data_IF_954557404935
#
_entry.id   IF_954557404935
#
_cell.length_a   1.000
_cell.length_b   1.000
_cell.length_c   1.000
_cell.angle_alpha   90.00
_cell.angle_beta   90.00
_cell.angle_gamma   90.00
#
_symmetry.space_group_name_H-M   'P 1'
#
loop_
_entity.id
_entity.type
_entity.pdbx_description
1 polymer ?
#
# COMPACT_ATOMS: atom_id res chain seq x y z
N UNK A 1 15.67 7.87 -10.66
CA UNK A 1 15.39 7.90 -9.87
C UNK A 1 13.78 8.39 -9.21
N UNK A 2 12.79 7.19 -9.98
CA UNK A 2 11.42 7.50 -9.82
C UNK A 2 10.49 7.07 -8.86
N UNK A 3 10.72 5.40 -8.25
CA UNK A 3 9.84 4.87 -7.33
C UNK A 3 9.59 5.47 -5.96
N UNK A 4 9.55 6.20 -5.51
CA UNK A 4 9.46 7.52 -4.17
C UNK A 4 8.18 8.51 -5.04
N UNK A 5 8.67 8.86 -6.24
CA UNK A 5 7.93 9.76 -6.99
C UNK A 5 6.70 9.73 -7.45
N UNK A 6 6.46 8.33 -7.43
CA UNK A 6 5.27 7.58 -8.73
C UNK A 6 3.57 8.49 -7.95
N UNK A 7 2.57 8.82 -8.68
CA UNK A 7 1.91 9.19 -8.18
C UNK A 7 0.74 8.91 -8.25
N UNK A 8 0.23 8.72 -7.06
CA UNK A 8 -1.50 8.74 -6.73
C UNK A 8 -2.29 9.93 -6.40
N UNK A 9 -2.71 10.67 -7.13
CA UNK A 9 -3.62 11.63 -6.70
C UNK A 9 -5.23 12.43 -6.69
N UNK A 10 -5.36 10.76 -6.57
CA UNK A 10 -7.14 10.98 -6.62
C UNK A 10 -7.80 9.98 -5.64
N UNK A 11 -8.60 10.99 -4.69
CA UNK A 11 -9.24 9.94 -3.70
C UNK A 11 -10.74 9.08 -4.55
N UNK A 12 -10.88 8.81 -5.63
CA UNK A 12 -11.47 8.04 -6.07
C UNK A 12 -11.92 6.43 -5.03
N UNK A 13 -12.53 5.96 -4.50
CA UNK A 13 -13.01 5.07 -3.82
C UNK A 13 -13.40 4.09 -4.78
N UNK A 14 -12.48 3.03 -5.16
CA UNK A 14 -12.14 2.17 -5.56
C UNK A 14 -12.43 0.61 -5.07
N UNK A 15 -13.20 -0.45 -5.73
CA UNK A 15 -13.20 -1.23 -5.14
C UNK A 15 -11.84 -2.33 -4.71
N UNK A 16 -11.90 -3.08 -3.85
CA UNK A 16 -10.45 -3.66 -3.26
C UNK A 16 -10.05 -4.79 -4.14
N UNK A 17 -8.42 -5.05 -4.03
CA UNK A 17 -8.64 -5.94 -5.01
C UNK A 17 -7.97 -7.36 -4.46
N UNK A 18 -8.49 -8.16 -3.81
CA UNK A 18 -8.78 -9.55 -3.44
C UNK A 18 -8.26 -10.46 -3.93
N UNK A 19 -8.28 -10.56 -5.55
CA UNK A 19 -8.11 -11.93 -6.65
C UNK A 19 -6.26 -12.38 -6.23
N UNK A 20 -5.88 -11.70 -5.41
CA UNK A 20 -4.28 -12.43 -5.70
C UNK A 20 -3.89 -13.07 -4.46
N UNK A 21 -5.16 -12.79 -3.31
CA UNK A 21 -4.82 -13.69 -2.04
C UNK A 21 -5.04 -14.84 -1.90
N UNK A 22 -6.03 -15.16 -2.80
CA UNK A 22 -6.31 -16.72 -2.91
C UNK A 22 -5.25 -17.28 -4.10
N UNK A 23 -4.53 -16.77 -4.78
CA UNK A 23 -4.25 -17.50 -6.15
C UNK A 23 -2.96 -18.39 -5.52
N UNK A 24 -2.85 -18.96 -6.13
CA UNK A 24 -1.48 -20.09 -6.04
C UNK A 24 -0.28 -19.43 -6.24
N UNK A 25 0.68 -19.38 -4.88
CA UNK A 25 1.87 -19.24 -5.55
C UNK A 25 2.89 -19.61 -6.15
N UNK A 26 3.55 -19.18 -7.02
CA UNK A 26 4.04 -19.31 -7.88
C UNK A 26 5.45 -18.93 -7.81
N UNK A 27 6.35 -19.69 -8.55
CA UNK A 27 7.90 -19.62 -8.60
C UNK A 27 7.73 -18.08 -9.25
N UNK A 28 8.77 -17.18 -9.72
CA UNK A 28 9.20 -15.76 -9.77
C UNK A 28 8.61 -15.91 -11.55
N UNK A 29 8.75 -16.92 -12.67
CA UNK A 29 9.47 -16.93 -14.09
C UNK A 29 7.58 -16.99 -14.74
N UNK A 30 7.21 -18.52 -13.51
CA UNK A 30 5.79 -18.69 -13.61
C UNK A 30 4.24 -17.18 -13.10
N UNK A 31 5.03 -17.08 -12.23
CA UNK A 31 4.44 -15.50 -11.77
C UNK A 31 4.50 -14.59 -13.19
N UNK A 32 5.07 -14.21 -13.73
CA UNK A 32 5.58 -13.23 -14.59
C UNK A 32 4.97 -13.80 -16.26
N UNK A 33 4.64 -14.67 -16.51
CA UNK A 33 4.39 -15.37 -17.57
C UNK A 33 3.15 -14.56 -18.04
N UNK A 34 2.08 -14.28 -17.54
CA UNK A 34 0.94 -13.77 -18.22
C UNK A 34 1.21 -12.30 -18.44
N UNK A 35 1.99 -11.70 -17.75
CA UNK A 35 2.57 -10.20 -17.72
C UNK A 35 3.97 -10.22 -18.70
N UNK A 36 4.56 -10.68 -19.68
CA UNK A 36 5.79 -10.81 -20.13
C UNK A 36 6.07 -10.01 -21.27
N UNK A 37 4.99 -9.74 -22.14
CA UNK A 37 4.60 -8.81 -23.02
C UNK A 37 4.12 -6.96 -22.53
N UNK A 38 3.72 -7.42 -21.25
CA UNK A 38 3.49 -6.01 -20.98
C UNK A 38 4.28 -4.98 -20.50
N UNK A 39 5.45 -5.89 -20.07
CA UNK A 39 6.38 -4.68 -19.65
C UNK A 39 8.47 -5.27 -20.33
N UNK A 40 8.74 -4.01 -20.56
CA UNK A 40 9.70 -4.03 -22.08
C UNK A 40 10.93 -5.01 -20.61
N UNK A 41 11.30 -5.79 -21.62
CA UNK A 41 12.86 -6.55 -20.93
C UNK A 41 12.88 -7.29 -19.69
N UNK A 42 11.54 -7.49 -19.28
CA UNK A 42 11.55 -8.32 -18.09
C UNK A 42 11.40 -9.45 -18.17
N UNK A 43 11.86 -10.57 -18.93
CA UNK A 43 12.36 -11.65 -18.81
C UNK A 43 13.89 -11.60 -18.31
N UNK A 44 14.40 -10.48 -19.49
CA UNK A 44 15.96 -10.33 -19.01
C UNK A 44 16.27 -9.50 -17.21
N UNK A 45 15.32 -8.75 -17.11
CA UNK A 45 15.62 -8.57 -15.88
C UNK A 45 15.11 -9.14 -14.57
N UNK A 46 14.11 -10.61 -15.37
CA UNK A 46 13.92 -11.12 -13.69
C UNK A 46 14.39 -12.26 -13.56
N UNK A 47 15.90 -12.05 -14.52
CA UNK A 47 16.80 -13.25 -14.75
C UNK A 47 17.94 -12.59 -13.63
N UNK A 48 18.36 -10.98 -14.24
CA UNK A 48 19.04 -10.42 -13.07
C UNK A 48 18.47 -10.24 -11.55
N UNK A 49 17.38 -9.89 -11.47
CA UNK A 49 16.53 -10.13 -9.90
C UNK A 49 16.71 -11.70 -9.38
N UNK A 50 17.02 -12.58 -9.76
CA UNK A 50 17.23 -13.97 -9.12
C UNK A 50 18.92 -13.86 -9.09
N UNK A 51 19.52 -13.42 -9.87
CA UNK A 51 20.97 -13.91 -9.39
C UNK A 51 21.63 -12.59 -8.36
N UNK A 52 20.96 -11.52 -8.52
CA UNK A 52 21.45 -10.45 -7.22
C UNK A 52 20.79 -9.98 -5.67
N UNK A 53 19.57 -10.63 -6.18
CA UNK A 53 18.96 -11.13 -5.10
C UNK A 53 19.23 -11.68 -3.40
N UNK A 54 19.42 -10.96 -2.46
CA UNK A 54 19.84 -11.14 -1.37
C UNK A 54 19.05 -12.81 -1.05
N UNK A 55 19.96 -13.66 -1.32
CA UNK A 55 20.05 -15.32 -0.90
C UNK A 55 20.94 -16.03 -0.35
N UNK A 56 21.40 -16.42 0.60
CA UNK A 56 20.28 -16.72 1.66
C UNK A 56 19.61 -15.57 2.67
N UNK A 57 18.34 -15.83 2.22
CA UNK A 57 17.37 -14.71 3.10
C UNK A 57 17.80 -15.04 5.03
N UNK A 58 17.82 -13.81 5.56
CA UNK A 58 18.30 -14.45 7.15
C UNK A 58 16.12 -14.07 7.98
N UNK A 59 15.49 -13.56 6.86
CA UNK A 59 14.01 -13.77 6.71
C UNK A 59 13.01 -15.16 6.31
N UNK A 60 13.73 -15.85 5.98
CA UNK A 60 13.16 -17.04 5.45
C UNK A 60 12.69 -16.96 3.90
N UNK A 61 12.69 -16.05 3.27
CA UNK A 61 12.42 -15.57 2.31
C UNK A 61 13.01 -17.24 1.02
N UNK A 62 12.15 -17.25 0.34
CA UNK A 62 12.97 -18.39 -0.59
C UNK A 62 13.41 -16.97 -1.81
N UNK A 63 14.47 -17.73 -3.02
CA UNK A 63 15.19 -17.37 -3.62
C UNK A 63 13.89 -16.40 -4.91
N UNK A 64 13.10 -17.01 -4.83
CA UNK A 64 11.95 -16.35 -6.05
C UNK A 64 11.13 -15.13 -4.84
N UNK A 65 10.92 -15.35 -4.32
CA UNK A 65 10.18 -14.21 -3.20
C UNK A 65 11.33 -13.04 -2.82
N UNK A 66 12.67 -13.48 -2.60
CA UNK A 66 13.73 -12.47 -2.57
C UNK A 66 14.03 -11.36 -3.51
N UNK A 67 13.66 -12.03 -5.07
CA UNK A 67 13.59 -11.48 -6.57
C UNK A 67 12.84 -10.75 -6.71
N UNK A 68 11.61 -11.28 -6.35
CA UNK A 68 10.09 -10.35 -6.52
C UNK A 68 10.49 -9.00 -5.94
N UNK A 69 10.90 -9.29 -4.62
CA UNK A 69 11.39 -7.69 -4.26
C UNK A 69 12.38 -6.59 -4.85
N UNK A 70 13.82 -7.23 -4.94
CA UNK A 70 14.46 -7.23 -5.89
C UNK A 70 13.89 -6.54 -7.59
N UNK A 71 13.32 -7.69 -7.99
CA UNK A 71 12.94 -6.77 -9.84
C UNK A 71 11.74 -5.80 -8.98
N UNK A 72 11.16 -5.65 -8.12
CA UNK A 72 9.90 -4.19 -8.13
C UNK A 72 10.90 -3.10 -7.93
N UNK A 73 11.98 -3.40 -6.80
CA UNK A 73 12.68 -2.22 -6.66
C UNK A 73 13.99 -1.78 -7.29
N UNK A 74 13.98 -2.70 -8.89
CA UNK A 74 15.02 -2.00 -10.19
C UNK A 74 14.43 -0.67 -10.95
N UNK A 75 15.46 0.11 -11.57
CA UNK A 75 14.89 0.60 -12.36
C UNK A 75 15.98 0.53 -13.72
N UNK A 76 15.28 0.23 -14.54
CA UNK A 76 16.09 0.79 -16.42
C UNK A 76 15.12 1.42 -17.20
N UNK A 77 14.35 2.87 -16.82
CA UNK A 77 14.37 3.85 -17.51
C UNK A 77 13.03 3.90 -17.37
N UNK A 78 12.22 4.35 -18.31
CA UNK A 78 10.72 4.24 -18.61
C UNK A 78 10.30 2.97 -18.61
N UNK A 79 9.07 2.95 -18.17
CA UNK A 79 8.76 1.54 -17.52
C UNK A 79 8.97 0.23 -17.55
N UNK A 80 9.98 0.73 -16.08
CA UNK A 80 10.31 -0.20 -14.94
C UNK A 80 9.38 -0.54 -14.47
N UNK A 81 9.56 -1.80 -14.03
CA UNK A 81 8.31 -3.08 -13.59
C UNK A 81 7.69 -2.08 -12.76
N UNK A 82 8.13 -1.06 -11.65
CA UNK A 82 6.98 -0.96 -10.62
C UNK A 82 6.39 0.18 -11.07
N UNK A 83 6.47 0.76 -12.45
CA UNK A 83 5.88 1.89 -12.93
C UNK A 83 4.56 1.48 -13.22
N UNK A 84 4.77 0.48 -14.40
CA UNK A 84 3.87 -0.73 -14.67
C UNK A 84 2.85 -1.09 -14.25
N UNK A 85 3.51 -1.92 -12.90
CA UNK A 85 2.46 -2.62 -12.10
C UNK A 85 1.65 -1.46 -10.87
N UNK A 86 2.02 -0.47 -10.81
CA UNK A 86 1.34 0.87 -9.97
C UNK A 86 0.85 1.79 -10.99
N UNK A 87 0.72 1.55 -12.40
CA UNK A 87 -0.46 2.16 -13.07
C UNK A 87 -1.30 1.04 -13.55
N UNK A 88 -0.84 -0.55 -13.41
CA UNK A 88 -2.34 -1.19 -13.22
C UNK A 88 -3.12 -1.07 -11.72
N UNK A 89 -2.45 -0.75 -11.07
CA UNK A 89 -2.83 -0.75 -9.36
C UNK A 89 -3.72 0.23 -9.43
N UNK A 90 -4.00 1.32 -10.13
CA UNK A 90 -4.12 3.25 -10.26
C UNK A 90 -5.49 2.72 -11.40
N UNK A 91 -5.51 1.69 -11.90
CA UNK A 91 -6.34 1.66 -12.91
C UNK A 91 -8.23 1.96 -12.27
N UNK A 92 -9.24 2.12 -13.01
CA UNK A 92 -10.23 1.86 -12.41
C UNK A 92 -10.79 0.58 -12.41
N UNK A 93 -10.58 -0.05 -13.90
CA UNK A 93 -10.69 -0.99 -14.98
C UNK A 93 -9.92 -2.31 -13.52
N UNK A 94 -10.50 -2.92 -12.71
CA UNK A 94 -9.77 -3.56 -11.72
C UNK A 94 -9.84 -5.03 -12.79
N UNK A 95 -10.25 -5.37 -13.94
CA UNK A 95 -9.88 -6.85 -14.73
C UNK A 95 -8.76 -6.40 -15.28
N UNK A 96 -8.03 -5.71 -15.50
CA UNK A 96 -7.40 -5.35 -16.20
C UNK A 96 -5.43 -6.28 -15.12
N UNK A 97 -5.89 -5.88 -14.00
CA UNK A 97 -4.93 -6.17 -12.62
C UNK A 97 -4.99 -7.85 -12.59
N UNK A 98 -5.33 -8.53 -13.21
CA UNK A 98 -5.83 -9.77 -12.89
C UNK A 98 -4.29 -10.85 -13.84
N UNK A 99 -3.73 -10.56 -14.72
CA UNK A 99 -2.40 -11.16 -15.09
C UNK A 99 -1.19 -10.92 -14.05
N UNK A 100 -1.52 -9.82 -13.38
CA UNK A 100 -0.59 -9.40 -12.32
C UNK A 100 -0.75 -10.16 -10.95
N UNK A 101 -1.50 -10.94 -10.61
CA UNK A 101 -2.39 -11.72 -9.58
C UNK A 101 -1.18 -12.31 -8.99
N UNK A 102 -0.53 -13.67 -10.15
CA UNK A 102 0.26 -14.34 -9.60
C UNK A 102 1.66 -13.59 -8.92
N UNK A 103 1.69 -12.43 -9.78
CA UNK A 103 2.98 -12.03 -9.09
C UNK A 103 2.65 -10.94 -7.62
N UNK A 104 1.74 -10.28 -7.89
CA UNK A 104 0.81 -9.67 -6.68
C UNK A 104 1.56 -10.76 -5.44
N UNK A 105 0.46 -12.21 -5.80
CA UNK A 105 0.87 -13.25 -4.71
C UNK A 105 1.92 -13.38 -4.20
N UNK A 106 3.07 -13.29 -5.04
CA UNK A 106 4.25 -13.97 -4.75
C UNK A 106 5.05 -12.75 -4.02
N UNK A 107 4.70 -11.50 -4.48
CA UNK A 107 5.32 -9.92 -3.75
C UNK A 107 4.68 -10.02 -2.62
N UNK A 108 3.59 -10.17 -2.22
CA UNK A 108 2.78 -9.55 -0.88
C UNK A 108 3.47 -11.01 0.10
N UNK A 109 3.60 -12.04 -0.65
CA UNK A 109 4.16 -13.46 0.40
C UNK A 109 5.25 -13.01 0.68
N UNK A 110 6.33 -12.51 0.20
CA UNK A 110 8.00 -12.56 0.25
C UNK A 110 7.87 -11.06 1.50
N UNK A 111 7.06 -9.84 1.05
CA UNK A 111 7.30 -8.83 2.01
C UNK A 111 6.44 -9.01 3.53
N UNK A 112 5.32 -9.84 3.70
CA UNK A 112 5.03 -10.20 4.82
C UNK A 112 5.45 -11.12 5.47
N UNK A 113 6.89 -11.50 5.04
CA UNK A 113 7.75 -12.34 5.79
C UNK A 113 9.32 -11.22 6.81
N UNK A 114 8.84 -10.47 6.21
CA UNK A 114 9.86 -8.87 6.29
C UNK A 114 9.65 -8.47 7.74
N UNK A 115 10.20 -7.81 8.55
CA UNK A 115 10.42 -6.76 9.75
C UNK A 115 9.02 -5.95 9.39
N UNK A 116 7.80 -5.70 10.28
CA UNK A 116 7.19 -4.39 9.90
C UNK A 116 7.73 -3.14 10.81
N UNK A 117 7.78 -2.20 10.22
CA UNK A 117 8.18 -0.78 10.82
C UNK A 117 6.82 0.37 10.71
N UNK A 118 6.80 0.77 12.31
CA UNK A 118 5.93 1.04 12.54
C UNK A 118 6.68 2.75 13.13
N UNK A 119 6.61 3.77 12.30
CA UNK A 119 7.46 4.62 12.36
C UNK A 119 6.33 5.64 11.19
N UNK A 120 7.64 7.24 11.74
CA UNK A 120 7.68 7.86 10.37
C UNK A 120 8.32 7.57 9.30
N UNK A 121 7.35 7.59 7.99
CA UNK A 121 7.82 7.23 6.87
C UNK A 121 7.90 8.64 6.38
N UNK A 122 9.05 8.80 5.13
CA UNK A 122 8.66 9.86 4.04
C UNK A 122 8.82 9.21 2.70
N UNK A 123 7.65 9.97 1.85
CA UNK A 123 7.71 9.84 0.86
C UNK A 123 7.52 11.42 -0.26
N UNK A 124 8.41 11.33 -1.04
CA UNK A 124 8.79 12.48 -2.29
C UNK A 124 7.67 12.58 -3.70
N UNK A 125 6.65 13.26 -3.79
CA UNK A 125 5.85 13.61 -5.34
C UNK A 125 6.81 14.33 -5.93
N UNK A 126 7.22 14.04 -7.06
CA UNK A 126 8.10 15.18 -8.13
C UNK A 126 6.87 15.83 -8.35
N UNK A 127 5.29 16.57 -7.90
CA UNK A 127 4.58 17.28 -8.36
C UNK A 127 4.00 17.70 -6.97
N UNK A 128 3.32 18.93 -7.57
CA UNK A 128 2.34 19.64 -6.53
C UNK A 128 1.09 19.41 -6.42
N UNK A 129 0.87 18.19 -5.64
CA UNK A 129 -0.78 17.32 -5.04
C UNK A 129 -0.90 17.71 -4.03
N UNK A 130 -0.62 19.10 -2.99
CA UNK A 130 -0.78 18.97 -1.89
C UNK A 130 -2.10 19.59 -1.70
N UNK A 131 -2.60 20.33 -2.22
CA UNK A 131 -4.16 21.06 -2.49
C UNK A 131 -5.04 19.82 -2.80
N UNK A 132 -4.74 18.39 -2.95
CA UNK A 132 -5.46 17.15 -3.27
C UNK A 132 -6.20 16.98 -1.89
N UNK A 133 -5.50 17.38 -0.77
CA UNK A 133 -5.46 16.53 1.02
C UNK A 133 -5.92 17.76 1.29
N UNK A 134 -7.50 17.57 2.44
CA UNK A 134 -8.05 17.87 3.44
C UNK A 134 -7.82 17.33 4.78
N UNK A 135 -7.57 17.90 5.65
CA UNK A 135 -7.80 17.53 7.40
C UNK A 135 -8.91 16.62 7.73
N UNK A 136 -8.61 15.37 7.79
CA UNK A 136 -9.67 14.63 8.19
C UNK A 136 -10.41 13.89 6.89
N UNK A 137 -9.45 14.11 5.82
CA UNK A 137 -9.69 13.27 4.82
C UNK A 137 -9.71 11.64 4.41
N UNK A 138 -9.73 10.69 4.68
CA UNK A 138 -9.75 9.34 4.21
C UNK A 138 -9.77 8.92 2.59
N UNK A 139 -8.88 8.13 2.70
CA UNK A 139 -8.38 7.80 1.13
C UNK A 139 -7.48 6.60 1.23
N UNK A 140 -7.84 5.81 0.06
CA UNK A 140 -6.69 4.47 -0.07
C UNK A 140 -5.70 4.89 -1.26
N UNK A 141 -4.04 3.94 -0.56
CA UNK A 141 -3.58 4.05 -2.06
C UNK A 141 -3.61 2.34 -2.22
N UNK A 142 -3.78 2.39 -3.28
CA UNK A 142 -3.83 1.15 -4.02
C UNK A 142 -2.51 0.76 -4.90
N UNK A 143 -1.36 1.66 -4.89
CA UNK A 143 -0.13 1.28 -5.51
C UNK A 143 0.46 0.41 -4.19
N UNK A 144 1.59 0.24 -4.77
CA UNK A 144 2.74 -0.34 -3.92
C UNK A 144 3.57 0.93 -3.49
N UNK A 145 3.73 1.38 -2.68
CA UNK A 145 4.00 2.60 -1.91
C UNK A 145 5.65 2.29 -1.70
N UNK A 146 6.61 2.83 -2.36
CA UNK A 146 7.66 3.27 -1.87
C UNK A 146 7.95 4.05 -0.56
N UNK A 147 8.71 4.27 0.33
CA UNK A 147 9.11 5.35 1.08
C UNK A 147 9.93 4.76 1.79
N UNK A 148 11.32 5.87 2.43
CA UNK A 148 11.96 5.88 3.27
C UNK A 148 12.25 6.14 5.12
N UNK A 149 12.49 5.71 5.89
CA UNK A 149 12.47 5.82 6.83
C UNK A 149 13.81 7.34 6.94
N UNK A 150 14.56 7.52 5.99
CA UNK A 150 15.49 8.93 5.93
C UNK A 150 14.50 9.20 5.15
N UNK A 151 14.75 11.19 6.03
CA UNK A 151 14.25 12.46 5.09
C UNK A 151 15.42 12.62 4.41
N UNK A 152 16.78 11.82 4.69
CA UNK A 152 18.05 12.62 4.10
C UNK A 152 18.28 12.02 2.39
N UNK A 153 17.76 10.72 2.69
CA UNK A 153 16.93 10.27 1.09
C UNK A 153 16.08 10.72 0.74
N UNK A 154 15.05 10.73 0.96
CA UNK A 154 13.91 11.77 -0.21
C UNK A 154 14.22 13.32 -0.25
N UNK A 155 15.34 13.67 0.45
CA UNK A 155 15.37 14.81 -0.29
C UNK A 155 16.11 15.04 -1.52
N UNK A 156 16.93 14.49 -1.34
CA UNK A 156 17.91 13.99 -3.24
C UNK A 156 16.38 13.84 -4.19
N UNK A 157 15.11 13.77 -3.86
CA UNK A 157 14.04 13.57 -4.37
C UNK A 157 13.03 14.25 -5.14
N UNK A 158 13.50 15.74 -4.09
CA UNK A 158 12.67 16.93 -3.97
C UNK A 158 12.89 17.89 -5.15
N UNK A 159 12.09 18.40 -6.20
CA UNK A 159 12.50 19.33 -7.00
C UNK A 159 11.06 20.68 -6.37
N UNK A 160 11.67 21.90 -6.93
CA UNK A 160 10.89 23.17 -6.38
C UNK A 160 9.19 22.75 -6.18
N UNK A 161 8.92 21.99 -7.03
CA UNK A 161 7.49 21.62 -6.94
C UNK A 161 6.73 20.39 -7.06
N UNK A 162 7.22 19.79 -5.54
CA UNK A 162 7.49 18.10 -5.20
C UNK A 162 6.21 18.82 -4.06
N UNK A 163 5.72 17.52 -3.86
CA UNK A 163 5.03 17.58 -2.28
C UNK A 163 5.75 16.28 -1.77
N UNK A 164 6.22 16.51 -0.25
CA UNK A 164 7.09 15.71 0.76
C UNK A 164 5.73 14.86 1.56
N UNK A 165 5.32 13.64 1.48
CA UNK A 165 4.53 13.19 2.90
C UNK A 165 5.03 12.85 3.80
N UNK A 166 4.57 13.01 5.12
CA UNK A 166 5.47 12.10 6.13
C UNK A 166 3.74 11.52 6.80
N UNK A 167 4.35 10.60 6.99
CA UNK A 167 3.57 9.04 7.19
C UNK A 167 3.38 8.57 8.66
N UNK A 168 2.53 8.78 9.59
CA UNK A 168 2.56 7.76 10.64
C UNK A 168 2.36 6.48 10.43
N UNK A 169 3.18 5.86 9.58
CA UNK A 169 2.88 4.10 9.20
C UNK A 169 3.08 3.34 10.43
N UNK A 170 1.89 2.13 10.43
CA UNK A 170 2.15 1.14 11.52
C UNK A 170 2.01 -0.32 10.86
N UNK A 171 2.03 -0.17 9.33
CA UNK A 171 2.14 -2.12 8.50
C UNK A 171 3.59 -1.68 7.91
N UNK A 172 4.39 -0.58 7.62
CA UNK A 172 5.67 -0.45 6.94
C UNK A 172 6.39 -1.96 6.41
N UNK A 173 6.53 -2.36 5.52
CA UNK A 173 7.47 -3.76 5.26
C UNK A 173 8.86 -3.16 4.95
N UNK A 174 9.75 -3.35 5.88
CA UNK A 174 11.49 -2.82 5.79
C UNK A 174 12.02 -3.68 4.44
N UNK A 175 12.08 -3.35 3.50
CA UNK A 175 12.85 -4.04 2.14
C UNK A 175 14.25 -3.53 2.14
N UNK A 176 15.05 -3.10 3.15
CA UNK A 176 16.20 -2.58 3.03
C UNK A 176 17.56 -3.39 2.49
N UNK A 177 16.97 -4.37 2.98
CA UNK A 177 18.18 -5.75 2.85
C UNK A 177 17.98 -6.27 1.23
N UNK A 178 16.84 -6.17 0.90
CA UNK A 178 16.33 -7.18 -0.46
C UNK A 178 16.12 -6.37 -1.77
N UNK A 179 16.32 -4.86 -1.43
CA UNK A 179 15.84 -3.72 -2.35
C UNK A 179 17.16 -3.49 -3.18
N UNK A 180 17.31 -3.17 -4.60
CA UNK A 180 18.62 -2.81 -5.94
C UNK A 180 19.21 -1.44 -5.37
N UNK A 181 18.72 -1.14 -4.26
CA UNK A 181 19.13 0.34 -3.27
C UNK A 181 18.91 0.14 -2.29
N UNK A 182 20.43 -0.47 -2.05
CA UNK A 182 20.36 -0.92 -0.21
C UNK A 182 20.50 0.62 0.79
N UNK A 183 21.41 1.85 0.26
CA UNK A 183 20.99 2.63 1.16
C UNK A 183 20.39 3.75 1.17
N UNK A 184 19.16 3.42 0.46
CA UNK A 184 17.52 4.48 0.49
C UNK A 184 17.02 4.19 1.82
N UNK A 185 17.41 2.76 3.05
CA UNK A 185 16.56 2.66 3.76
C UNK A 185 14.58 2.08 3.55
N UNK A 186 14.87 1.63 2.45
CA UNK A 186 13.42 1.75 1.58
C UNK A 186 12.55 0.89 2.60
N UNK A 187 11.40 1.24 2.68
CA UNK A 187 10.12 0.63 3.42
C UNK A 187 8.60 0.23 2.36
N UNK A 188 7.99 -0.79 2.08
CA UNK A 188 7.02 -0.34 1.13
C UNK A 188 5.81 -0.46 2.52
N UNK A 189 4.64 0.47 1.80
CA UNK A 189 3.32 0.28 1.78
C UNK A 189 2.74 -0.48 1.13
N UNK A 190 2.47 -1.75 1.41
CA UNK A 190 1.34 -2.41 0.47
C UNK A 190 -0.01 -1.99 0.09
N UNK A 191 -0.17 -2.41 -1.40
CA UNK A 191 -1.35 -2.33 -2.01
C UNK A 191 -2.57 -2.34 -1.10
N UNK A 192 -3.68 -1.18 -1.27
CA UNK A 192 -4.77 -0.75 -0.51
C UNK A 192 -4.51 -0.05 1.04
N UNK A 193 -3.24 0.31 0.98
CA UNK A 193 -2.75 1.04 2.69
C UNK A 193 -4.30 2.17 2.46
N UNK A 194 -4.79 2.03 3.26
CA UNK A 194 -5.71 2.94 3.96
C UNK A 194 -5.09 4.77 4.67
N UNK A 195 -5.35 5.64 4.64
CA UNK A 195 -5.18 7.26 4.99
C UNK A 195 -5.71 7.99 5.74
N UNK A 196 -5.62 8.66 5.94
CA UNK A 196 -6.08 10.32 6.77
C UNK A 196 -5.46 11.61 6.88
N UNK A 197 -5.65 12.05 5.90
CA UNK A 197 -5.00 13.44 6.18
C UNK A 197 -5.28 13.81 7.82
N UNK A 198 -4.53 13.95 8.66
CA UNK A 198 -4.12 14.37 10.06
C UNK A 198 -4.11 15.95 9.99
N UNK A 199 -3.70 16.66 9.04
CA UNK A 199 -3.37 18.36 9.53
C UNK A 199 -4.26 18.82 7.61
N UNK A 200 -4.17 19.81 7.61
CA UNK A 200 -4.29 20.54 6.14
C UNK A 200 -2.71 20.73 5.62
N UNK A 201 -2.76 20.29 4.59
CA UNK A 201 -1.69 20.34 4.10
C UNK A 201 -0.52 22.01 4.15
N UNK A 202 0.82 21.80 4.62
CA UNK A 202 1.69 23.08 4.20
C UNK A 202 1.75 23.96 2.97
N UNK A 203 1.42 24.41 2.49
CA UNK A 203 1.41 24.54 1.06
C UNK A 203 2.04 26.20 1.00
N UNK A 204 3.40 25.99 1.16
CA UNK A 204 3.90 27.37 0.75
C UNK A 204 5.72 26.67 0.40
N UNK A 205 5.43 27.13 -0.80
CA UNK A 205 7.32 27.37 -1.49
C UNK A 205 8.41 27.49 -0.40
N UNK A 206 9.28 26.96 -0.93
CA UNK A 206 9.25 25.84 -1.82
C UNK A 206 9.10 24.34 -1.19
N UNK A 207 8.71 24.06 -0.10
CA UNK A 207 8.11 23.19 0.35
C UNK A 207 6.93 22.48 0.87
N UNK A 208 6.24 21.95 0.44
CA UNK A 208 4.67 21.36 0.20
C UNK A 208 5.19 20.06 0.95
N UNK A 209 4.43 20.09 2.08
CA UNK A 209 4.26 18.78 3.23
C UNK A 209 2.45 18.47 3.50
N UNK A 210 2.42 17.47 3.33
CA UNK A 210 1.25 16.37 3.08
C UNK A 210 1.84 15.53 4.88
N UNK A 211 0.47 15.74 5.90
CA UNK A 211 1.42 14.82 7.19
C UNK A 211 -0.69 13.60 7.09
N UNK A 212 -0.07 12.32 7.02
CA UNK A 212 -1.03 11.39 6.50
C UNK A 212 -0.34 10.57 8.17
N UNK A 213 -1.61 9.29 8.69
CA UNK A 213 -1.83 8.57 9.32
C UNK A 213 -2.13 7.50 8.59
N UNK A 214 -1.82 5.97 8.62
CA UNK A 214 -2.08 5.16 8.37
C UNK A 214 -3.66 4.64 9.42
N UNK A 215 -4.55 4.05 8.40
CA UNK A 215 -5.84 4.28 9.00
C UNK A 215 -5.69 2.33 9.39
N UNK A 216 -5.88 2.15 10.58
CA UNK A 216 -5.77 0.65 11.02
C UNK A 216 -7.14 0.35 11.93
N UNK A 217 -7.11 -0.92 12.48
CA UNK A 217 -8.26 -1.29 13.44
C UNK A 217 -8.69 -0.67 14.53
N UNK A 218 -7.40 0.02 14.91
CA UNK A 218 -6.86 0.54 16.33
C UNK A 218 -7.46 1.66 16.24
N UNK A 219 -7.09 2.51 14.93
CA UNK A 219 -7.02 4.02 15.06
C UNK A 219 -8.49 4.35 14.76
N UNK A 220 -9.67 3.16 14.07
CA UNK A 220 -11.16 2.93 13.84
C UNK A 220 -11.63 3.17 15.07
N UNK A 221 -11.01 2.29 16.44
CA UNK A 221 -11.48 2.20 17.59
C UNK A 221 -11.53 3.72 18.51
N UNK A 222 -10.35 4.30 18.15
CA UNK A 222 -10.09 5.19 18.57
C UNK A 222 -10.95 6.60 18.45
N UNK A 223 -11.09 6.50 17.18
CA UNK A 223 -12.12 7.99 16.17
C UNK A 223 -13.75 7.51 17.22
N UNK A 224 -13.96 6.16 16.89
CA UNK A 224 -15.85 6.02 17.50
C UNK A 224 -15.38 6.25 19.11
N UNK A 225 -14.64 5.97 19.74
CA UNK A 225 -14.67 6.36 20.86
C UNK A 225 -14.48 7.60 21.15
N UNK A 226 -13.72 8.69 20.44
CA UNK A 226 -13.52 10.14 20.72
C UNK A 226 -14.84 10.73 20.26
N UNK A 227 -15.26 10.20 19.14
CA UNK A 227 -16.68 10.77 18.84
C UNK A 227 -17.86 10.62 19.37
N UNK A 228 -17.92 9.49 20.40
CA UNK A 228 -18.84 9.24 21.25
C UNK A 228 -17.96 9.48 22.53
N UNK A 229 -17.35 9.83 23.37
CA UNK A 229 -16.70 11.12 24.30
C UNK A 229 -17.27 12.43 23.54
N UNK A 230 -16.97 12.45 23.19
CA UNK A 230 -17.59 13.96 22.36
C UNK A 230 -19.02 14.30 22.40
N UNK A 231 -19.68 13.38 21.88
CA UNK A 231 -21.15 13.28 21.86
C UNK A 231 -21.88 13.16 23.42
N UNK A 232 -21.23 12.25 24.22
CA UNK A 232 -21.57 11.80 25.64
C UNK A 232 -20.92 13.29 26.58
N UNK A 233 -20.10 14.65 25.88
CA UNK A 233 -19.59 15.32 27.07
C UNK A 233 -20.83 16.58 26.13
N UNK A 234 -21.56 16.39 24.80
CA UNK A 234 -22.72 17.45 24.56
C UNK A 234 -23.97 16.87 24.97
N UNK A 235 -24.03 15.48 25.62
CA UNK A 235 -25.71 15.17 26.19
C UNK A 235 -25.63 15.13 27.47
N UNK A 236 -25.39 15.39 27.90
CA UNK A 236 -25.50 15.59 29.94
C UNK A 236 -26.30 15.92 30.36
N UNK A 237 -27.83 15.67 29.69
CA UNK A 237 -29.31 16.21 30.24
C UNK A 237 -29.53 15.31 29.10
N UNK A 238 -30.37 13.81 29.74
CA UNK A 238 -31.45 13.20 29.97
C UNK A 238 -31.40 12.10 30.47
N UNK A 239 -32.19 10.88 31.39
CA UNK A 239 -32.26 9.84 32.25
C UNK A 239 -33.09 8.65 31.46
N UNK A 240 -32.14 7.57 31.90
CA UNK A 240 -32.57 6.16 31.69
C UNK A 240 -33.74 5.88 30.75
N UNK A 241 -33.19 4.75 30.27
CA UNK A 241 -33.91 3.11 30.24
C UNK A 241 -33.56 1.95 29.39
N UNK A 242 -33.63 0.90 29.65
CA UNK A 242 -32.53 -0.30 29.02
C UNK A 242 -33.28 -1.31 27.88
N UNK A 243 -32.36 -1.82 26.88
CA UNK A 243 -32.67 -2.16 25.97
C UNK A 243 -31.85 -3.52 26.10
N UNK A 244 -32.99 -4.63 25.68
CA UNK A 244 -32.74 -6.32 25.53
C UNK A 244 -31.66 -6.71 24.49
N UNK A 245 -30.48 -7.44 24.86
CA UNK A 245 -29.86 -7.73 23.87
C UNK A 245 -29.68 -9.68 23.46
N UNK A 246 -29.77 -9.59 22.50
CA UNK A 246 -30.45 -10.73 21.35
C UNK A 246 -29.03 -11.35 20.69
N UNK A 247 -28.26 -11.88 20.93
CA UNK A 247 -27.08 -12.35 20.08
C UNK A 247 -27.06 -12.91 18.97
N UNK A 248 -26.99 -12.39 17.34
CA UNK A 248 -27.72 -12.80 16.52
C UNK A 248 -25.91 -13.46 15.94
N UNK A 249 -26.44 -15.05 15.61
CA UNK A 249 -25.21 -15.53 14.94
C UNK A 249 -25.45 -14.93 13.83
N UNK A 250 -23.81 -14.99 12.90
CA UNK A 250 -23.37 -14.74 11.94
C UNK A 250 -22.82 -15.31 10.75
N UNK A 251 -23.49 -15.92 9.43
CA UNK A 251 -22.89 -17.24 8.81
C UNK A 251 -21.68 -16.12 7.67
N UNK A 252 -20.66 -16.84 7.53
CA UNK A 252 -19.37 -16.45 6.34
C UNK A 252 -20.03 -16.85 4.89
N UNK A 253 -19.87 -16.51 4.30
CA UNK A 253 -20.07 -17.13 2.68
C UNK A 253 -18.94 -16.46 1.62
N UNK A 254 -18.49 -17.13 1.06
CA UNK A 254 -17.48 -16.77 0.33
C UNK A 254 -18.24 -15.96 -1.16
N UNK A 255 -17.89 -15.02 -1.74
CA UNK A 255 -18.60 -14.31 -2.60
C UNK A 255 -17.49 -14.18 -3.63
N UNK A 256 -17.77 -13.92 -4.98
CA UNK A 256 -16.94 -13.36 -5.95
C UNK A 256 -17.79 -12.04 -6.49
N UNK A 257 -17.24 -11.03 -6.74
CA UNK A 257 -17.59 -9.99 -7.56
C UNK A 257 -17.06 -9.79 -8.77
N UNK A 258 -17.59 -8.94 -9.44
CA UNK A 258 -17.74 -9.01 -11.06
C UNK A 258 -16.69 -8.77 -11.34
N UNK A 259 -15.29 -8.40 -11.08
CA UNK A 259 -13.79 -8.21 -11.16
C UNK A 259 -13.04 -9.45 -10.53
N UNK A 260 -14.00 -10.68 -10.15
CA UNK A 260 -12.98 -11.74 -10.33
C UNK A 260 -12.50 -11.60 -8.51
N UNK A 261 -12.84 -10.69 -7.68
CA UNK A 261 -12.25 -10.76 -6.41
C UNK A 261 -13.13 -11.84 -6.04
N UNK A 262 -12.50 -12.64 -4.84
CA UNK A 262 -13.19 -13.59 -4.13
C UNK A 262 -13.08 -13.43 -2.19
N UNK A 263 -13.72 -13.16 -2.01
CA UNK A 263 -13.50 -12.29 -0.83
C UNK A 263 -14.78 -13.07 0.60
N UNK A 264 -14.80 -13.35 2.20
CA UNK A 264 -15.39 -13.36 2.91
C UNK A 264 -16.50 -12.62 3.15
N UNK A 265 -17.77 -12.76 2.98
CA UNK A 265 -19.38 -11.66 3.62
C UNK A 265 -20.06 -12.18 4.52
N UNK A 266 -19.93 -11.79 5.92
CA UNK A 266 -21.38 -12.03 6.82
C UNK A 266 -22.20 -11.74 6.22
N UNK A 267 -23.03 -12.68 6.75
CA UNK A 267 -24.47 -12.69 5.98
C UNK A 267 -25.25 -12.78 7.52
N UNK A 268 -26.31 -12.10 7.68
CA UNK A 268 -27.22 -12.80 8.90
C UNK A 268 -28.50 -12.94 8.31
N UNK A 269 -28.14 -14.38 9.18
CA UNK A 269 -29.45 -15.04 9.42
C UNK A 269 -30.49 -15.04 9.95
N UNK A 270 -31.67 -14.58 9.60
CA UNK A 270 -32.72 -14.10 9.75
C UNK A 270 -33.45 -14.78 10.59
#
# INVERSE_FOLDING_TARGET
MHRFTDIESTSKRLPPVYGYLTHQLLPLQKALEPILSQVDQLDRFSKIAKNECHFPSQHELTRDESAAIYLYTMEWGENSFYQVINRFLRAEDRSSLKPWFAYLKLFDTAVHKLPTVRKNLWRGIAKDIAKNFKKGEEFTWWTISSCSTSVNTIKDFLGPDSTLFLIEAVNGKDISGYTNFPTESEVILCPGTRFRAVSDPLDQAPMRVVHLQEITDETEGQLTSSVNAMSVASSSEKKSMPTDVTSKSSAVKTVTDQWGNTYQKKIHIL
#
